data_IF_751301656844
#
_entry.id   IF_751301656844
#
_cell.length_a   1.000
_cell.length_b   1.000
_cell.length_c   1.000
_cell.angle_alpha   90.00
_cell.angle_beta   90.00
_cell.angle_gamma   90.00
#
_symmetry.space_group_name_H-M   'P 1'
#
loop_
_entity.id
_entity.type
_entity.pdbx_description
1 polymer ?
#
# COMPACT_ATOMS: atom_id res chain seq x y z
N UNK A 1 -12.98 15.90 24.16
CA UNK A 1 -12.72 16.36 22.63
C UNK A 1 -13.77 17.41 22.35
N UNK A 2 -15.04 16.87 22.45
CA UNK A 2 -16.49 17.45 22.10
C UNK A 2 -16.09 18.88 22.61
N UNK A 3 -16.19 19.54 24.11
CA UNK A 3 -16.29 20.48 24.48
C UNK A 3 -15.22 21.14 24.15
N UNK A 4 -13.96 20.44 23.87
CA UNK A 4 -12.45 21.57 23.19
C UNK A 4 -12.62 22.23 21.81
N UNK A 5 -13.31 21.00 21.02
CA UNK A 5 -14.67 21.53 19.56
C UNK A 5 -14.67 22.32 19.54
N UNK A 6 -15.69 22.48 20.57
CA UNK A 6 -16.60 23.09 20.84
C UNK A 6 -16.40 24.82 21.30
N UNK A 7 -15.51 24.92 21.78
CA UNK A 7 -14.96 25.86 22.60
C UNK A 7 -14.11 26.97 21.43
N UNK A 8 -13.57 26.14 20.82
CA UNK A 8 -11.91 26.95 19.65
C UNK A 8 -13.06 27.18 18.51
N UNK A 9 -14.28 27.31 18.34
CA UNK A 9 -14.67 27.73 17.09
C UNK A 9 -13.63 27.63 15.88
N UNK A 10 -12.82 26.39 15.92
CA UNK A 10 -12.08 26.38 14.74
C UNK A 10 -12.63 24.79 13.71
N UNK A 11 -12.47 24.70 12.57
CA UNK A 11 -13.05 23.98 11.78
C UNK A 11 -11.87 22.70 11.69
N UNK A 12 -11.72 22.08 12.86
CA UNK A 12 -11.09 20.95 13.03
C UNK A 12 -11.03 19.85 12.41
N UNK A 13 -10.27 19.54 11.08
CA UNK A 13 -10.25 18.24 10.08
C UNK A 13 -9.80 17.01 10.52
N UNK A 14 -8.88 16.96 11.93
CA UNK A 14 -8.32 15.72 12.23
C UNK A 14 -8.18 16.00 13.25
N UNK A 15 -8.09 15.04 14.48
CA UNK A 15 -7.21 14.93 15.87
C UNK A 15 -6.54 13.86 15.72
N UNK A 16 -5.30 14.10 16.75
CA UNK A 16 -3.99 12.98 16.70
C UNK A 16 -3.77 13.14 18.35
N UNK A 17 -3.41 11.97 19.29
CA UNK A 17 -3.47 11.76 20.21
C UNK A 17 -1.99 11.38 20.50
N UNK A 18 -1.15 12.03 21.81
CA UNK A 18 0.26 11.97 21.98
C UNK A 18 0.05 10.81 23.10
N UNK A 19 0.84 9.78 23.49
CA UNK A 19 1.79 9.24 24.93
C UNK A 19 2.81 9.07 25.16
N UNK A 20 3.47 9.14 26.32
CA UNK A 20 4.67 8.89 26.38
C UNK A 20 4.79 7.64 27.14
N UNK A 21 4.09 7.07 27.65
CA UNK A 21 4.24 5.42 28.01
C UNK A 21 3.75 4.40 27.07
N UNK A 22 4.88 3.69 26.30
CA UNK A 22 4.68 2.94 25.48
C UNK A 22 3.61 1.83 25.79
N UNK A 23 3.86 1.48 26.79
CA UNK A 23 2.72 0.80 27.79
C UNK A 23 1.31 0.81 27.56
N UNK A 24 1.28 2.03 27.51
CA UNK A 24 -0.51 2.75 27.33
C UNK A 24 -0.71 2.49 25.59
N UNK A 25 0.23 3.61 25.60
CA UNK A 25 0.49 3.03 23.57
C UNK A 25 -0.03 1.46 23.49
N UNK A 26 0.77 0.29 23.65
CA UNK A 26 0.62 -0.62 23.74
C UNK A 26 -0.86 -1.51 23.95
N UNK A 27 -1.58 -1.04 24.73
CA UNK A 27 -2.70 -1.53 25.61
C UNK A 27 -3.63 -0.58 24.31
N UNK A 28 -4.07 0.46 23.97
CA UNK A 28 -4.51 1.02 23.42
C UNK A 28 -4.75 0.31 21.76
N UNK A 29 -3.59 -0.47 21.40
CA UNK A 29 -3.31 -0.96 20.03
C UNK A 29 -4.20 -2.39 20.14
N UNK A 30 -4.48 -3.01 21.10
CA UNK A 30 -4.99 -3.90 21.70
C UNK A 30 -6.36 -3.85 21.66
N UNK A 31 -7.56 -5.42 21.49
CA UNK A 31 -8.50 -5.23 22.03
C UNK A 31 -8.17 -4.84 23.45
N UNK A 32 -9.49 -4.60 24.01
CA UNK A 32 -9.74 -3.97 25.04
C UNK A 32 -10.38 -5.03 26.34
N UNK A 33 -10.56 -6.38 25.63
CA UNK A 33 -11.25 -7.99 26.44
C UNK A 33 -9.85 -8.58 26.46
N UNK A 34 -9.05 -8.17 25.66
CA UNK A 34 -7.53 -9.00 26.09
C UNK A 34 -6.73 -8.20 27.44
N UNK A 35 -7.17 -7.24 28.13
CA UNK A 35 -6.65 -6.72 29.57
C UNK A 35 -7.25 -7.13 30.21
N UNK A 36 -6.58 -6.76 31.48
CA UNK A 36 -6.95 -6.70 32.94
C UNK A 36 -7.93 -5.73 32.80
N UNK A 37 -8.84 -6.34 33.92
CA UNK A 37 -10.63 -5.13 33.71
C UNK A 37 -10.20 -3.76 34.08
N UNK A 38 -9.48 -3.19 35.02
CA UNK A 38 -9.15 -1.81 35.44
C UNK A 38 -8.65 -0.96 33.93
N UNK A 39 -7.63 -1.96 32.98
CA UNK A 39 -7.35 -1.14 32.10
C UNK A 39 -8.27 -1.30 30.77
N UNK A 40 -8.45 -2.90 30.58
CA UNK A 40 -9.77 -2.82 29.71
C UNK A 40 -11.17 -1.68 29.74
N UNK A 41 -11.46 -1.73 31.04
CA UNK A 41 -12.55 -0.48 31.49
C UNK A 41 -12.12 0.94 30.57
N UNK A 42 -11.12 1.42 30.81
CA UNK A 42 -10.18 2.74 30.49
C UNK A 42 -10.06 2.70 29.03
N UNK A 43 -9.48 1.46 28.32
CA UNK A 43 -9.24 1.59 27.01
C UNK A 43 -10.44 1.54 26.35
N UNK A 44 -11.15 0.38 26.63
CA UNK A 44 -12.69 0.29 26.20
C UNK A 44 -13.29 2.08 25.73
N UNK A 45 -13.49 2.91 27.07
CA UNK A 45 -13.77 4.38 26.64
C UNK A 45 -13.13 5.23 26.36
N UNK A 46 -11.61 5.21 25.83
CA UNK A 46 -10.76 5.48 24.90
C UNK A 46 -11.18 5.11 23.48
N UNK A 47 -11.17 3.80 23.53
CA UNK A 47 -11.74 3.31 21.59
C UNK A 47 -13.12 3.79 21.33
N UNK A 48 -14.26 4.17 22.25
CA UNK A 48 -15.22 4.68 22.39
C UNK A 48 -15.23 6.54 21.94
N UNK A 49 -14.21 6.81 22.24
CA UNK A 49 -14.05 8.15 21.98
C UNK A 49 -13.09 8.81 21.06
N UNK A 50 -12.15 7.48 20.50
CA UNK A 50 -11.27 7.65 19.11
C UNK A 50 -10.85 6.98 18.75
N UNK A 51 -10.25 6.61 17.37
CA UNK A 51 -10.22 5.32 16.59
C UNK A 51 -7.78 4.92 16.92
N UNK A 52 -7.98 4.17 17.14
CA UNK A 52 -6.65 3.11 17.69
C UNK A 52 -5.38 4.20 16.50
N UNK A 53 -5.34 4.01 15.08
CA UNK A 53 -5.11 4.89 14.29
C UNK A 53 -4.29 6.11 14.28
N UNK A 54 -5.25 6.86 16.13
CA UNK A 54 -4.96 8.07 16.17
C UNK A 54 -4.15 8.46 17.21
N UNK A 55 -3.44 7.37 18.08
CA UNK A 55 -2.68 7.42 18.65
C UNK A 55 -1.03 6.68 19.00
N UNK A 56 -0.60 8.02 19.07
CA UNK A 56 1.04 7.72 18.74
C UNK A 56 2.01 7.58 20.08
N UNK A 57 3.66 7.09 19.81
CA UNK A 57 4.07 7.72 21.06
C UNK A 57 5.08 8.81 20.94
N UNK A 58 4.96 9.73 22.14
CA UNK A 58 6.29 10.84 22.00
C UNK A 58 7.18 10.54 22.87
N UNK A 59 8.79 10.89 23.09
CA UNK A 59 9.53 10.80 24.02
C UNK A 59 8.96 11.81 25.51
N UNK A 60 9.32 11.24 26.33
CA UNK A 60 8.16 12.05 27.78
C UNK A 60 9.31 13.37 27.75
N UNK A 61 10.60 13.60 27.41
CA UNK A 61 11.16 14.60 26.93
C UNK A 61 10.62 15.73 25.76
N UNK A 62 9.35 15.32 25.08
CA UNK A 62 9.12 15.98 24.16
C UNK A 62 7.72 16.19 24.29
N UNK A 63 7.13 15.56 25.29
CA UNK A 63 5.59 15.48 25.41
C UNK A 63 5.47 17.12 26.84
N UNK A 64 4.52 17.66 26.02
CA UNK A 64 4.38 19.23 26.38
C UNK A 64 3.13 19.21 27.36
N UNK A 65 2.51 18.13 27.73
CA UNK A 65 1.89 17.79 28.90
C UNK A 65 2.86 17.15 30.20
N UNK A 66 3.73 16.82 29.88
CA UNK A 66 5.16 16.62 31.15
C UNK A 66 5.34 18.17 31.41
N UNK A 67 5.39 18.94 30.62
CA UNK A 67 6.10 20.32 31.01
C UNK A 67 5.18 21.39 32.90
N UNK A 68 4.12 20.41 32.37
CA UNK A 68 2.60 21.09 33.32
C UNK A 68 2.75 19.85 34.60
N UNK A 69 3.21 18.60 34.12
CA UNK A 69 3.01 17.53 35.68
C UNK A 69 4.46 18.02 36.34
N UNK A 70 5.79 18.23 35.86
CA UNK A 70 6.28 18.51 36.63
C UNK A 70 6.77 19.62 37.64
N UNK A 71 5.65 20.24 37.81
CA UNK A 71 5.20 21.71 38.63
C UNK A 71 6.77 22.52 37.97
N UNK A 72 6.29 23.45 36.92
CA UNK A 72 6.91 24.65 36.34
C UNK A 72 6.21 26.08 36.81
N UNK A 73 7.01 27.17 37.16
CA UNK A 73 6.78 28.37 37.86
C UNK A 73 5.76 29.01 36.57
N UNK A 74 5.33 29.90 36.31
CA UNK A 74 4.72 30.64 35.50
C UNK A 74 5.81 31.92 34.29
N UNK A 75 6.44 32.00 34.99
CA UNK A 75 7.85 32.73 34.35
C UNK A 75 8.32 32.05 33.83
N UNK A 76 9.18 30.61 33.83
CA UNK A 76 9.79 29.66 33.30
C UNK A 76 8.74 29.22 32.06
N UNK A 77 7.70 29.51 32.54
CA UNK A 77 6.08 28.34 31.36
C UNK A 77 6.34 29.86 30.76
N UNK A 78 6.75 30.58 30.38
CA UNK A 78 6.44 31.90 29.69
C UNK A 78 7.33 31.63 28.41
N UNK A 79 8.31 30.89 28.79
CA UNK A 79 9.88 30.68 27.97
C UNK A 79 10.02 29.27 27.39
N UNK A 80 9.42 28.74 27.67
CA UNK A 80 9.12 27.12 27.29
C UNK A 80 8.79 27.02 26.07
N UNK A 81 9.60 26.67 25.42
CA UNK A 81 9.48 26.28 23.62
C UNK A 81 8.77 25.54 23.36
N UNK A 82 8.57 24.04 23.96
CA UNK A 82 8.12 22.79 24.07
C UNK A 82 6.85 22.98 24.26
N UNK A 83 6.24 23.94 25.22
CA UNK A 83 4.87 24.02 25.57
C UNK A 83 4.34 25.03 24.56
N UNK A 84 5.30 25.89 23.72
CA UNK A 84 4.27 27.03 22.66
C UNK A 84 4.75 26.59 21.67
N UNK A 85 5.78 26.00 20.80
CA UNK A 85 5.76 25.74 19.84
C UNK A 85 5.74 23.83 19.56
N UNK A 86 5.62 23.43 20.43
CA UNK A 86 5.44 21.68 20.49
C UNK A 86 6.70 20.92 20.85
N UNK A 87 6.93 20.03 20.21
CA UNK A 87 7.71 18.99 19.98
C UNK A 87 8.73 19.06 18.80
N UNK A 88 9.83 18.79 18.86
CA UNK A 88 10.47 18.88 17.33
C UNK A 88 10.02 18.47 16.65
N UNK A 89 9.74 16.62 16.51
CA UNK A 89 8.94 15.82 15.94
C UNK A 89 7.83 16.98 14.79
N UNK A 90 7.22 18.01 15.00
CA UNK A 90 6.47 18.79 14.55
C UNK A 90 7.36 20.19 13.94
N UNK A 91 7.34 20.40 13.85
CA UNK A 91 8.15 21.94 13.15
C UNK A 91 6.88 22.52 12.19
N UNK A 92 7.13 24.05 12.84
CA UNK A 92 6.26 24.70 11.51
C UNK A 92 7.27 25.80 11.15
N UNK A 93 7.44 25.76 9.83
CA UNK A 93 7.84 27.03 9.20
C UNK A 93 7.58 28.38 8.87
N UNK A 94 8.46 29.37 9.02
CA UNK A 94 8.09 30.31 8.59
C UNK A 94 6.51 30.53 7.73
N UNK A 95 5.90 30.00 7.25
CA UNK A 95 4.97 30.22 6.43
C UNK A 95 3.73 29.62 6.89
N UNK A 96 3.90 29.28 8.26
CA UNK A 96 2.93 28.63 9.31
C UNK A 96 2.39 27.03 8.97
N UNK A 97 3.45 26.43 8.07
CA UNK A 97 3.22 24.85 7.71
C UNK A 97 3.53 24.42 8.43
N UNK A 98 2.92 22.94 8.87
CA UNK A 98 3.33 22.23 9.73
C UNK A 98 4.41 20.91 8.99
N UNK A 99 5.61 20.55 9.51
CA UNK A 99 6.79 19.87 8.96
C UNK A 99 7.11 18.57 9.93
N UNK A 100 7.65 17.36 9.41
CA UNK A 100 7.93 16.58 10.10
C UNK A 100 9.42 16.41 10.60
N UNK A 101 9.77 16.41 11.93
CA UNK A 101 10.95 16.41 12.35
C UNK A 101 11.68 14.96 12.24
N UNK A 102 13.12 14.96 11.68
CA UNK A 102 13.55 14.04 11.71
C UNK A 102 15.08 13.86 11.73
N UNK A 103 15.70 12.87 11.64
CA UNK A 103 17.08 12.35 11.77
C UNK A 103 18.16 12.84 11.00
N UNK A 104 17.79 13.71 9.80
CA UNK A 104 18.28 14.22 8.51
C UNK A 104 19.05 15.54 8.80
N UNK A 105 18.63 16.27 9.75
CA UNK A 105 19.38 17.60 9.86
C UNK A 105 20.61 17.53 9.74
N UNK A 106 21.63 16.76 10.09
CA UNK A 106 23.13 17.30 9.65
C UNK A 106 22.99 16.94 7.89
N UNK A 107 22.21 16.21 7.15
CA UNK A 107 22.38 15.80 5.74
C UNK A 107 22.43 16.74 5.12
N UNK A 108 23.28 16.77 3.71
CA UNK A 108 23.50 17.68 2.82
C UNK A 108 22.26 17.31 1.94
N UNK A 109 21.15 17.41 2.37
CA UNK A 109 20.18 17.16 1.34
C UNK A 109 19.24 18.87 1.61
N UNK A 110 18.18 19.06 0.57
CA UNK A 110 17.23 20.21 0.40
C UNK A 110 16.52 20.16 1.95
N UNK A 111 16.29 21.39 2.50
CA UNK A 111 15.56 21.78 3.52
C UNK A 111 14.01 20.44 3.68
N UNK A 112 13.11 21.08 2.34
CA UNK A 112 12.02 19.71 2.21
C UNK A 112 11.88 18.66 2.38
N UNK A 113 13.35 18.09 2.30
CA UNK A 113 13.52 16.25 2.52
C UNK A 113 13.76 16.32 3.75
N UNK A 114 14.44 17.11 4.33
CA UNK A 114 15.27 17.18 5.93
C UNK A 114 13.60 17.01 6.62
N UNK A 115 13.13 18.13 6.44
CA UNK A 115 11.52 18.44 6.93
C UNK A 115 10.48 18.31 6.22
N UNK A 116 9.99 17.50 5.77
CA UNK A 116 8.78 17.14 4.74
C UNK A 116 7.80 17.74 5.17
N UNK A 117 6.65 18.44 4.42
CA UNK A 117 5.93 19.33 4.69
C UNK A 117 4.63 17.86 5.38
N UNK A 118 3.64 18.07 6.40
CA UNK A 118 2.40 17.45 6.73
C UNK A 118 1.42 17.26 5.84
N UNK A 119 1.11 16.22 5.33
CA UNK A 119 0.03 16.02 4.12
C UNK A 119 -0.77 15.10 5.11
N UNK A 120 -1.88 15.91 4.86
CA UNK A 120 -3.00 14.97 5.49
C UNK A 120 -3.56 14.19 5.03
N UNK A 121 -3.96 13.30 6.01
CA UNK A 121 -4.53 11.71 5.16
C UNK A 121 -5.69 11.99 4.78
N UNK A 122 -6.36 11.05 3.63
CA UNK A 122 -7.29 11.37 3.03
C UNK A 122 -8.04 12.58 2.49
N UNK A 123 -6.97 13.23 2.37
CA UNK A 123 -7.32 14.73 1.95
C UNK A 123 -7.46 14.74 0.10
N UNK A 124 -8.64 15.43 -0.66
CA UNK A 124 -8.56 15.30 -2.03
C UNK A 124 -7.30 15.73 -2.85
N UNK A 125 -6.38 16.65 -2.03
CA UNK A 125 -4.57 17.08 -2.51
C UNK A 125 -4.33 16.12 -2.55
N UNK A 126 -3.83 14.87 -1.12
CA UNK A 126 -3.26 13.81 -1.10
C UNK A 126 -3.47 13.08 -2.12
N UNK A 127 -4.70 12.74 -2.32
CA UNK A 127 -5.17 11.49 -3.49
C UNK A 127 -4.77 12.57 -4.83
N UNK A 128 -4.82 13.52 -5.15
CA UNK A 128 -4.57 13.99 -6.46
C UNK A 128 -3.18 14.06 -6.88
N UNK A 129 -2.51 14.30 -5.25
CA UNK A 129 -0.96 14.16 -5.66
C UNK A 129 -0.50 13.24 -6.07
N UNK A 130 -0.75 11.76 -5.09
CA UNK A 130 -0.50 10.28 -4.99
C UNK A 130 -0.41 10.06 -6.42
N UNK A 131 -1.75 10.13 -7.16
CA UNK A 131 -2.26 10.26 -8.50
C UNK A 131 -1.32 10.72 -9.45
N UNK A 132 -0.98 12.10 -9.78
CA UNK A 132 -0.24 12.54 -10.66
C UNK A 132 0.93 12.29 -10.83
N UNK A 133 2.24 12.12 -9.22
CA UNK A 133 3.00 11.22 -9.28
C UNK A 133 2.88 9.69 -9.80
N UNK A 134 2.13 9.39 -9.46
CA UNK A 134 2.24 7.65 -9.96
C UNK A 134 2.32 7.83 -11.61
N UNK A 135 1.14 8.15 -12.18
CA UNK A 135 1.49 8.66 -13.46
C UNK A 135 2.67 9.37 -13.91
N UNK A 136 2.98 10.59 -13.30
CA UNK A 136 4.99 10.89 -13.73
C UNK A 136 5.49 9.84 -13.76
N UNK A 137 5.78 9.12 -12.74
CA UNK A 137 6.69 8.02 -12.34
C UNK A 137 6.94 6.51 -12.68
N UNK A 138 5.83 6.78 -14.08
CA UNK A 138 5.24 5.70 -15.36
C UNK A 138 4.77 4.39 -14.54
N UNK A 139 3.85 4.49 -13.64
CA UNK A 139 2.99 3.49 -13.05
C UNK A 139 3.94 2.67 -11.80
N UNK A 140 4.74 3.28 -11.04
CA UNK A 140 5.62 3.06 -9.82
C UNK A 140 5.11 2.43 -9.39
N UNK A 141 5.45 1.06 -8.78
CA UNK A 141 4.80 0.17 -7.72
C UNK A 141 4.68 0.91 -6.59
N UNK A 142 3.98 0.58 -5.21
CA UNK A 142 3.81 1.09 -4.00
C UNK A 142 4.93 1.48 -3.49
N UNK A 143 5.66 1.12 -2.71
CA UNK A 143 6.83 1.54 -2.46
C UNK A 143 7.79 2.61 -2.89
N UNK A 144 7.92 2.26 -4.27
CA UNK A 144 8.47 3.43 -4.58
C UNK A 144 7.89 4.86 -5.30
N UNK A 145 6.09 4.73 -5.12
CA UNK A 145 5.44 6.10 -4.99
C UNK A 145 5.53 6.67 -3.68
N UNK A 146 5.47 5.56 -2.80
CA UNK A 146 5.95 6.32 -1.20
C UNK A 146 7.48 6.94 -0.93
N UNK A 147 8.16 6.41 -1.60
CA UNK A 147 9.51 7.42 -1.53
C UNK A 147 9.54 8.29 -2.27
N UNK A 148 9.00 8.52 -3.24
CA UNK A 148 8.96 9.69 -4.12
C UNK A 148 7.69 11.10 -3.33
N UNK A 149 7.19 10.44 -2.66
CA UNK A 149 5.98 11.58 -1.96
C UNK A 149 7.09 11.80 -0.83
N UNK A 150 8.06 11.09 -0.16
CA UNK A 150 8.74 11.46 1.06
C UNK A 150 9.50 12.29 0.90
N UNK A 151 10.29 12.95 -0.69
CA UNK A 151 11.00 13.52 -0.88
C UNK A 151 10.73 15.08 -0.66
N UNK A 152 9.13 15.21 -0.28
CA UNK A 152 8.25 16.63 0.11
C UNK A 152 7.97 16.48 0.78
N UNK A 153 6.46 15.26 0.99
CA UNK A 153 5.43 15.25 1.85
C UNK A 153 5.84 13.82 3.01
N UNK A 154 5.74 14.51 4.00
CA UNK A 154 5.20 13.28 5.46
C UNK A 154 3.67 12.96 5.17
N UNK A 155 3.08 12.10 4.68
CA UNK A 155 1.48 11.89 4.42
C UNK A 155 1.73 11.14 5.50
N UNK A 156 0.23 11.40 6.47
CA UNK A 156 -0.31 10.65 6.94
C UNK A 156 -0.75 9.48 6.62
N UNK A 157 -0.83 8.14 7.56
CA UNK A 157 -0.89 6.91 6.24
C UNK A 157 -0.30 6.88 5.08
N UNK A 158 0.10 7.34 4.58
CA UNK A 158 1.00 7.38 3.33
C UNK A 158 1.29 6.00 2.26
N UNK A 159 1.56 5.36 3.29
CA UNK A 159 2.06 4.05 2.66
C UNK A 159 0.01 3.24 2.34
N UNK A 160 -0.75 3.46 3.01
CA UNK A 160 -1.80 2.69 2.74
C UNK A 160 -2.51 3.36 1.35
N UNK A 161 -2.33 4.99 1.15
CA UNK A 161 -2.77 5.75 0.02
C UNK A 161 -2.12 5.64 -1.02
N UNK A 162 -0.78 5.09 -1.07
CA UNK A 162 0.57 4.68 -1.92
C UNK A 162 -0.03 3.07 -2.47
N UNK A 163 -0.34 2.69 -2.03
CA UNK A 163 -1.04 0.74 -1.91
C UNK A 163 -2.72 0.95 -3.10
N UNK A 164 -3.32 1.75 -2.23
CA UNK A 164 -4.43 2.25 -2.63
C UNK A 164 -4.28 2.58 -3.95
N UNK A 165 -3.67 3.63 -4.50
CA UNK A 165 -3.31 4.43 -5.59
C UNK A 165 -3.02 3.43 -6.84
N UNK A 166 -1.79 2.41 -6.17
CA UNK A 166 -2.16 1.37 -7.54
C UNK A 166 -2.66 0.45 -8.03
N UNK A 167 -3.27 0.03 -6.54
CA UNK A 167 -4.19 -1.29 -6.83
C UNK A 167 -5.31 -0.56 -7.33
N UNK A 168 -5.88 0.61 -7.54
CA UNK A 168 -7.13 1.24 -8.22
C UNK A 168 -6.69 1.42 -9.71
N UNK A 169 -5.34 1.62 -9.97
CA UNK A 169 -4.99 1.89 -11.33
C UNK A 169 -5.07 1.42 -12.70
N UNK A 170 -6.17 1.33 -13.39
CA UNK A 170 -6.18 0.04 -14.85
C UNK A 170 -5.20 0.03 -15.16
N UNK A 171 -4.15 0.29 -15.52
CA UNK A 171 -2.93 0.69 -16.39
C UNK A 171 -2.14 -0.38 -15.70
N UNK A 172 -1.92 -0.29 -14.37
CA UNK A 172 -1.09 -1.49 -13.29
C UNK A 172 -2.18 -2.64 -13.12
N UNK A 173 -3.58 -2.35 -13.27
CA UNK A 173 -4.22 -3.68 -13.30
C UNK A 173 -3.99 -4.39 -14.81
N UNK A 174 -4.41 -4.10 -16.21
CA UNK A 174 -3.90 -4.63 -17.13
C UNK A 174 -2.50 -5.14 -17.53
N UNK A 175 -1.37 -4.53 -16.61
CA UNK A 175 0.03 -4.97 -16.84
C UNK A 175 0.61 -5.68 -15.82
N UNK A 176 -0.60 -6.35 -15.19
CA UNK A 176 -0.07 -7.65 -14.63
C UNK A 176 -1.61 -8.69 -14.53
N UNK A 177 -1.74 -8.97 -15.63
CA UNK A 177 -2.79 -10.13 -15.73
C UNK A 177 -1.96 -11.34 -15.03
N UNK A 178 -3.21 -12.05 -14.20
CA UNK A 178 -3.15 -13.27 -13.73
C UNK A 178 -3.59 -14.31 -14.78
N UNK A 179 -2.50 -14.77 -14.80
CA UNK A 179 -2.79 -16.02 -15.91
C UNK A 179 -3.65 -17.30 -15.32
N UNK A 180 -4.43 -16.86 -16.05
CA UNK A 180 -5.60 -18.26 -15.69
C UNK A 180 -4.78 -19.55 -15.98
N UNK A 181 -5.07 -20.27 -15.14
CA UNK A 181 -4.63 -21.61 -14.66
C UNK A 181 -5.54 -22.61 -15.71
N UNK A 182 -4.97 -22.94 -16.83
CA UNK A 182 -6.21 -23.85 -17.86
C UNK A 182 -6.89 -24.71 -16.88
N UNK A 183 -8.25 -24.98 -16.67
CA UNK A 183 -8.81 -26.28 -16.04
C UNK A 183 -8.75 -27.27 -17.05
N UNK A 184 -8.04 -28.07 -17.03
CA UNK A 184 -7.62 -29.73 -17.84
C UNK A 184 -9.33 -30.52 -17.30
N UNK A 185 -10.12 -30.46 -18.64
CA UNK A 185 -10.73 -31.35 -18.40
C UNK A 185 -10.93 -32.44 -18.33
N UNK A 186 -12.00 -33.56 -17.86
CA UNK A 186 -11.61 -34.99 -17.51
C UNK A 186 -11.62 -35.51 -18.70
N UNK A 187 -10.70 -36.75 -18.98
CA UNK A 187 -10.33 -37.40 -20.30
C UNK A 187 -11.51 -38.13 -20.00
N UNK A 188 -11.75 -38.23 -21.49
CA UNK A 188 -12.98 -38.79 -22.08
C UNK A 188 -12.42 -40.64 -22.24
N UNK A 189 -13.44 -41.09 -22.09
CA UNK A 189 -13.77 -42.32 -21.97
C UNK A 189 -12.61 -43.26 -22.50
N UNK A 190 -12.50 -42.91 -23.92
CA UNK A 190 -11.86 -43.45 -25.29
C UNK A 190 -10.53 -43.29 -24.66
N UNK A 191 -9.86 -42.27 -23.90
CA UNK A 191 -8.15 -42.18 -23.48
C UNK A 191 -7.82 -42.93 -22.66
N UNK A 192 -8.82 -43.39 -21.68
CA UNK A 192 -8.75 -43.73 -20.65
C UNK A 192 -9.33 -45.21 -20.30
N UNK A 193 -9.66 -45.96 -20.99
CA UNK A 193 -10.36 -47.65 -21.24
C UNK A 193 -9.44 -48.12 -22.18
N UNK A 194 -9.50 -49.46 -21.77
CA UNK A 194 -8.38 -50.31 -23.43
C UNK A 194 -9.56 -50.45 -24.30
N UNK A 195 -9.13 -50.84 -25.05
CA UNK A 195 -10.05 -50.94 -26.52
C UNK A 195 -9.39 -51.73 -27.36
N UNK A 196 -9.88 -52.27 -28.80
CA UNK A 196 -8.92 -53.16 -30.07
C UNK A 196 -8.54 -51.79 -30.47
N UNK A 197 -7.01 -52.20 -30.93
CA UNK A 197 -6.69 -51.42 -31.68
C UNK A 197 -7.03 -51.18 -32.96
N UNK A 198 -6.91 -49.38 -33.06
CA UNK A 198 -7.76 -48.48 -34.10
C UNK A 198 -9.10 -48.01 -33.70
N UNK A 199 -9.73 -48.88 -33.05
CA UNK A 199 -11.27 -48.21 -32.79
C UNK A 199 -11.41 -46.92 -32.18
N UNK A 200 -10.39 -46.65 -31.91
CA UNK A 200 -10.85 -44.97 -31.72
C UNK A 200 -9.44 -44.36 -32.26
N UNK A 201 -10.03 -43.38 -33.28
CA UNK A 201 -8.52 -42.67 -33.45
C UNK A 201 -9.18 -41.44 -33.62
N UNK A 202 -7.63 -40.44 -33.35
CA UNK A 202 -7.60 -39.00 -34.11
C UNK A 202 -7.40 -38.98 -35.44
N UNK A 203 -7.90 -37.73 -35.64
CA UNK A 203 -7.36 -36.44 -36.94
C UNK A 203 -6.59 -35.39 -36.93
N UNK A 204 -5.99 -34.97 -37.29
CA UNK A 204 -5.05 -33.38 -37.19
C UNK A 204 -4.53 -33.20 -38.34
N UNK A 205 -5.08 -32.09 -39.24
CA UNK A 205 -4.67 -31.49 -40.50
C UNK A 205 -3.28 -30.69 -40.19
N UNK A 206 -2.37 -30.87 -40.21
CA UNK A 206 -1.40 -29.76 -40.60
C UNK A 206 -1.29 -29.01 -41.96
N UNK A 207 -0.71 -27.98 -42.12
CA UNK A 207 -0.87 -27.14 -43.01
C UNK A 207 -1.36 -25.81 -43.43
N UNK A 208 -1.26 -25.30 -44.13
CA UNK A 208 -0.53 -25.60 -45.45
C UNK A 208 1.08 -25.81 -45.63
N UNK A 209 1.52 -26.56 -46.22
CA UNK A 209 3.51 -26.67 -46.50
C UNK A 209 3.44 -26.55 -48.07
N UNK A 210 4.38 -25.45 -48.22
CA UNK A 210 4.65 -25.70 -49.76
C UNK A 210 6.17 -26.49 -50.15
N UNK A 211 5.91 -27.25 -50.83
CA UNK A 211 7.02 -28.87 -50.86
C UNK A 211 7.32 -28.46 -52.68
N UNK A 212 8.51 -28.44 -53.55
CA UNK A 212 9.11 -28.80 -54.51
C UNK A 212 8.74 -30.39 -54.68
N UNK A 213 8.30 -31.31 -55.62
CA UNK A 213 8.57 -32.78 -55.59
C UNK A 213 10.08 -32.95 -56.95
N UNK A 214 10.67 -34.31 -56.31
CA UNK A 214 11.55 -34.33 -57.03
C UNK A 214 11.39 -34.94 -58.39
N UNK A 215 12.41 -34.85 -59.40
CA UNK A 215 12.32 -34.85 -60.67
C UNK A 215 11.07 -33.32 -61.64
N UNK A 216 11.06 -32.83 -60.98
CA UNK A 216 10.23 -31.81 -61.59
C UNK A 216 11.60 -30.86 -62.65
N UNK A 217 11.49 -30.26 -63.26
CA UNK A 217 12.26 -29.21 -64.18
C UNK A 217 11.86 -27.89 -63.92
N UNK A 218 11.33 -27.52 -63.21
CA UNK A 218 11.71 -26.17 -62.32
C UNK A 218 10.61 -26.04 -60.76
N UNK A 219 11.33 -25.16 -59.83
CA UNK A 219 10.93 -25.37 -58.65
C UNK A 219 9.05 -24.92 -58.36
N UNK A 220 8.41 -25.27 -59.18
CA UNK A 220 7.50 -24.77 -58.77
C UNK A 220 6.55 -25.42 -57.19
N UNK A 221 6.50 -24.22 -56.42
CA UNK A 221 5.84 -24.85 -55.18
C UNK A 221 4.75 -25.32 -54.99
N UNK A 222 4.47 -26.43 -54.56
CA UNK A 222 3.28 -27.41 -54.40
C UNK A 222 2.24 -27.23 -53.28
N UNK A 223 1.31 -26.75 -52.94
CA UNK A 223 0.66 -26.57 -51.38
C UNK A 223 0.26 -28.08 -51.33
N UNK A 224 0.76 -28.57 -49.62
CA UNK A 224 0.11 -29.86 -49.03
C UNK A 224 -0.25 -29.83 -48.26
N UNK A 225 -0.93 -31.01 -47.32
CA UNK A 225 -1.17 -30.61 -46.36
C UNK A 225 -1.11 -32.42 -45.71
N UNK A 226 -0.85 -32.08 -44.79
CA UNK A 226 -0.43 -33.62 -43.66
C UNK A 226 -1.11 -34.18 -43.40
N UNK A 227 -2.04 -35.25 -43.46
CA UNK A 227 -3.50 -35.34 -42.79
C UNK A 227 -2.43 -36.96 -41.01
N UNK A 228 -2.65 -36.23 -40.14
CA UNK A 228 -1.73 -37.48 -38.95
C UNK A 228 -3.20 -38.19 -38.55
N UNK A 229 -3.44 -39.44 -38.48
CA UNK A 229 -4.10 -40.28 -37.80
C UNK A 229 -3.70 -40.83 -36.82
N UNK A 230 -3.97 -40.80 -35.70
CA UNK A 230 -3.38 -41.37 -34.24
C UNK A 230 -4.24 -42.16 -33.97
N UNK A 231 -3.67 -43.66 -33.38
CA UNK A 231 -4.84 -44.41 -32.35
C UNK A 231 -4.55 -44.12 -30.70
N UNK A 232 -5.53 -43.61 -30.75
CA UNK A 232 -5.93 -43.42 -28.67
C UNK A 232 -6.13 -44.45 -28.02
N UNK A 233 -6.20 -45.54 -27.97
CA UNK A 233 -6.16 -46.48 -27.68
C UNK A 233 -4.66 -46.92 -26.92
N UNK A 234 -4.45 -47.04 -25.74
CA UNK A 234 -3.18 -47.19 -24.93
C UNK A 234 -2.59 -48.98 -24.95
N UNK A 235 -1.45 -49.13 -25.83
CA UNK A 235 -1.07 -50.21 -25.44
C UNK A 235 -0.32 -50.68 -24.35
N UNK A 236 -0.40 -51.59 -23.44
CA UNK A 236 -0.62 -52.09 -22.91
C UNK A 236 0.65 -53.55 -23.29
#
# INVERSE_FOLDING_TARGET
>A
MKKVKDALNLHITAVQFWSDSTIVISWIHQESRELKTLVANRVSKIHQLSSRDQWHHIASEQNPAEVLSRGLLPEELRDDSLWWHGPELLLQDDKGVLRVGGRLEKASIPYSQKHPAILAKNSKLSKIYFLTLHKKLFHVGPQGLLNAVRLRFGALGGRNLARKTVHTCVVCFKGKPIPSSQIMGNLPYERVNMAPPFSITGLDLGGPYFVTFKHQRKGVLNKIYVCVCICFVPST
#
